data_IF_095451587782
#
_entry.id   IF_095451587782
#
_cell.length_a   1.000
_cell.length_b   1.000
_cell.length_c   1.000
_cell.angle_alpha   90.00
_cell.angle_beta   90.00
_cell.angle_gamma   90.00
#
_symmetry.space_group_name_H-M   'P 1'
#
loop_
_entity.id
_entity.type
_entity.pdbx_description
1 polymer ?
#
# COMPACT_ATOMS: atom_id res chain seq x y z
N UNK A 1 25.93 -7.67 7.07
CA UNK A 1 26.00 -6.40 6.50
C UNK A 1 26.86 -6.02 5.88
N UNK A 2 26.82 -5.52 4.74
CA UNK A 2 27.69 -5.18 3.66
C UNK A 2 27.81 -3.82 3.55
N UNK A 3 29.46 -3.13 3.90
CA UNK A 3 29.95 -2.10 4.19
C UNK A 3 30.28 -1.53 3.31
N UNK A 4 30.15 -1.59 1.56
CA UNK A 4 30.42 -1.39 0.63
C UNK A 4 29.48 -1.82 -0.64
N UNK A 5 27.82 -1.42 -0.10
CA UNK A 5 26.92 -1.76 -1.34
C UNK A 5 26.67 -1.33 -2.58
N UNK A 6 26.60 -2.37 -3.52
CA UNK A 6 26.47 -2.05 -5.11
C UNK A 6 25.80 -3.17 -5.38
N UNK A 7 25.00 -2.86 -7.21
CA UNK A 7 24.72 -3.70 -7.95
C UNK A 7 25.01 -4.86 -8.14
N UNK A 8 26.34 -4.98 -8.50
CA UNK A 8 26.96 -6.14 -8.36
C UNK A 8 27.07 -6.91 -7.79
N UNK A 9 27.31 -7.03 -6.53
CA UNK A 9 27.32 -7.57 -5.18
C UNK A 9 26.20 -7.44 -5.17
N UNK A 10 25.36 -6.97 -5.34
CA UNK A 10 23.62 -7.62 -4.49
C UNK A 10 23.31 -9.13 -6.17
N UNK A 11 23.45 -8.95 -7.06
CA UNK A 11 23.13 -9.91 -7.91
C UNK A 11 24.15 -10.83 -7.52
N UNK A 12 25.83 -10.44 -7.51
CA UNK A 12 26.16 -12.34 -7.02
C UNK A 12 25.76 -12.28 -5.37
N UNK A 13 25.72 -11.86 -4.60
CA UNK A 13 24.61 -12.67 -3.21
C UNK A 13 23.16 -13.48 -3.64
N UNK A 14 22.54 -12.45 -4.69
CA UNK A 14 21.33 -13.70 -4.88
C UNK A 14 21.80 -14.75 -5.46
N UNK A 15 22.59 -14.78 -6.98
CA UNK A 15 23.45 -16.18 -7.47
C UNK A 15 23.43 -17.25 -6.69
N UNK A 16 24.53 -16.72 -5.32
CA UNK A 16 24.88 -17.85 -4.41
C UNK A 16 24.20 -18.44 -3.38
N UNK A 17 23.08 -17.50 -2.60
CA UNK A 17 21.85 -18.03 -1.89
C UNK A 17 21.06 -19.39 -2.21
N UNK A 18 20.74 -20.15 -1.04
CA UNK A 18 19.64 -21.04 -1.62
C UNK A 18 18.20 -20.43 -2.27
N UNK A 19 18.03 -19.07 -1.04
CA UNK A 19 16.74 -18.35 -1.34
C UNK A 19 16.86 -17.09 -1.11
N UNK A 20 16.11 -16.17 -2.01
CA UNK A 20 16.55 -14.37 -2.29
C UNK A 20 15.11 -14.50 -1.49
N UNK A 21 15.80 -13.12 -0.37
CA UNK A 21 13.70 -12.32 0.01
C UNK A 21 14.30 -10.57 -0.33
N UNK A 22 13.58 -10.17 -0.67
CA UNK A 22 13.94 -8.68 -1.36
C UNK A 22 12.48 -8.39 -0.98
N UNK A 23 12.73 -6.90 -0.07
CA UNK A 23 11.47 -6.11 0.21
C UNK A 23 12.21 -4.43 -0.43
N UNK A 24 11.66 -4.21 -1.34
CA UNK A 24 12.24 -3.05 -1.90
C UNK A 24 11.39 -2.59 -3.36
N UNK A 25 11.96 -1.64 -4.18
CA UNK A 25 11.76 -1.01 -5.23
C UNK A 25 11.24 -2.38 -6.82
N UNK A 26 10.53 -2.16 -7.51
CA UNK A 26 10.72 -3.40 -8.67
C UNK A 26 11.74 -3.60 -8.97
N UNK A 27 12.64 -2.72 -9.48
CA UNK A 27 14.03 -2.84 -10.18
C UNK A 27 14.63 -4.07 -9.29
N UNK A 28 14.44 -3.95 -7.74
CA UNK A 28 15.42 -5.12 -7.09
C UNK A 28 14.39 -6.52 -6.72
N UNK A 29 13.01 -6.15 -7.08
CA UNK A 29 12.12 -7.25 -7.32
C UNK A 29 12.33 -8.34 -8.34
N UNK A 30 12.64 -7.98 -9.71
CA UNK A 30 12.72 -8.15 -10.93
C UNK A 30 14.18 -8.58 -10.57
N UNK A 31 14.93 -8.42 -10.11
CA UNK A 31 16.43 -8.30 -10.10
C UNK A 31 16.19 -9.64 -9.29
N UNK A 32 15.45 -10.12 -8.19
CA UNK A 32 15.30 -11.18 -7.54
C UNK A 32 14.70 -12.30 -7.82
N UNK A 33 13.85 -11.50 -8.48
CA UNK A 33 13.09 -13.19 -9.61
C UNK A 33 13.77 -13.43 -10.68
N UNK A 34 14.94 -12.75 -11.26
CA UNK A 34 15.71 -13.01 -12.27
C UNK A 34 16.97 -13.61 -11.95
N UNK A 35 17.42 -14.03 -10.78
CA UNK A 35 19.07 -14.35 -10.49
C UNK A 35 18.83 -15.99 -10.33
N UNK A 36 17.64 -16.98 -10.93
CA UNK A 36 17.65 -18.15 -11.13
C UNK A 36 17.38 -18.77 -9.52
N UNK A 37 17.09 -18.36 -8.64
CA UNK A 37 17.60 -18.71 -7.39
C UNK A 37 15.77 -18.50 -6.99
N UNK A 38 15.26 -19.47 -5.44
CA UNK A 38 13.73 -19.19 -5.14
C UNK A 38 13.35 -17.79 -4.77
N UNK A 39 12.87 -16.82 -4.95
CA UNK A 39 12.74 -15.71 -4.73
C UNK A 39 11.57 -15.70 -4.22
N UNK A 40 11.45 -14.55 -3.09
CA UNK A 40 10.48 -13.67 -2.63
C UNK A 40 10.48 -12.20 -2.64
N UNK A 41 10.30 -11.92 -3.38
CA UNK A 41 10.29 -10.18 -3.75
C UNK A 41 8.69 -9.49 -3.45
N UNK A 42 8.74 -8.69 -2.77
CA UNK A 42 8.08 -7.59 -2.36
C UNK A 42 8.02 -5.90 -3.19
N UNK A 43 7.21 -6.05 -3.85
CA UNK A 43 7.38 -4.54 -4.20
C UNK A 43 6.81 -3.12 -3.70
N UNK A 44 6.61 -2.32 -4.53
CA UNK A 44 5.90 -0.68 -3.66
C UNK A 44 4.58 -0.91 -3.54
N UNK A 45 4.02 -0.09 -2.05
CA UNK A 45 2.65 -0.39 -1.88
C UNK A 45 1.99 0.91 -2.75
N UNK A 46 0.97 1.10 -2.01
CA UNK A 46 0.01 2.19 -2.22
C UNK A 46 -1.19 2.13 -1.74
N UNK A 47 -1.10 2.09 -0.37
CA UNK A 47 -2.56 1.95 0.88
C UNK A 47 -3.33 2.96 0.64
N UNK A 48 -4.28 2.79 0.06
CA UNK A 48 -5.44 3.41 0.07
C UNK A 48 -6.54 3.29 1.37
N UNK A 49 -7.21 4.38 1.95
CA UNK A 49 -7.80 4.69 3.09
C UNK A 49 -9.25 5.08 3.07
N UNK A 50 -10.06 4.12 3.53
CA UNK A 50 -11.64 4.61 2.75
C UNK A 50 -12.26 4.96 4.62
N UNK A 51 -12.86 5.81 4.54
CA UNK A 51 -13.77 6.44 5.80
C UNK A 51 -14.96 6.17 5.37
N UNK A 52 -15.67 4.98 5.97
CA UNK A 52 -17.26 4.80 6.34
C UNK A 52 -18.23 5.87 6.85
N UNK A 53 -19.00 6.05 6.09
CA UNK A 53 -20.47 7.14 7.21
C UNK A 53 -20.35 6.42 8.42
N UNK A 54 -20.60 7.12 9.58
CA UNK A 54 -20.97 6.92 10.99
C UNK A 54 -19.54 6.26 11.91
N UNK A 55 -18.62 6.70 11.32
CA UNK A 55 -17.59 6.23 12.54
C UNK A 55 -17.04 7.96 12.64
N UNK A 56 -16.35 7.56 14.06
CA UNK A 56 -15.68 8.67 14.36
C UNK A 56 -14.45 9.12 14.03
N UNK A 57 -14.85 10.10 12.80
CA UNK A 57 -13.96 10.89 12.65
C UNK A 57 -12.66 11.51 13.20
N UNK A 58 -12.68 11.54 14.55
CA UNK A 58 -12.12 12.48 15.77
C UNK A 58 -10.98 11.37 16.17
N UNK A 59 -11.73 9.88 16.00
CA UNK A 59 -10.85 8.87 16.04
C UNK A 59 -9.81 8.35 15.47
N UNK A 60 -10.42 8.52 13.75
CA UNK A 60 -9.79 8.06 12.65
C UNK A 60 -8.74 8.45 12.16
N UNK A 61 -8.81 10.45 12.20
CA UNK A 61 -7.46 11.07 11.65
C UNK A 61 -7.09 10.85 12.22
N UNK A 62 -6.25 10.83 13.27
CA UNK A 62 -4.73 10.38 14.19
C UNK A 62 -4.28 9.38 13.65
N UNK A 63 -4.88 7.81 13.58
CA UNK A 63 -4.35 6.84 13.19
C UNK A 63 -3.92 7.15 11.93
N UNK A 64 -4.57 7.55 10.92
CA UNK A 64 -4.42 7.55 9.54
C UNK A 64 -3.34 8.55 9.43
N UNK A 65 -3.39 9.66 10.30
CA UNK A 65 -1.83 10.99 10.00
C UNK A 65 -0.94 9.94 10.63
N UNK A 66 -0.82 9.36 11.73
CA UNK A 66 -0.19 8.26 12.68
C UNK A 66 0.90 7.40 11.40
N UNK A 67 -0.11 6.66 10.93
CA UNK A 67 0.01 5.66 9.72
C UNK A 67 0.70 5.96 8.43
N UNK A 68 0.97 7.63 8.59
CA UNK A 68 0.82 8.15 6.93
C UNK A 68 3.00 8.12 7.32
N UNK A 69 3.42 7.22 7.58
CA UNK A 69 5.10 6.79 7.73
C UNK A 69 5.34 6.80 6.27
N UNK A 70 6.85 6.86 6.12
CA UNK A 70 7.77 7.05 4.65
C UNK A 70 8.43 4.95 4.58
N UNK A 71 7.05 4.46 4.80
CA UNK A 71 7.27 3.08 4.43
C UNK A 71 6.28 2.58 3.45
N UNK A 72 6.28 1.67 2.50
CA UNK A 72 5.55 1.15 1.50
C UNK A 72 3.96 0.66 1.93
N UNK A 73 3.69 0.16 3.58
CA UNK A 73 2.10 0.60 3.91
C UNK A 73 2.10 1.39 4.65
N UNK A 74 2.72 3.02 4.51
CA UNK A 74 1.48 4.15 4.85
C UNK A 74 0.19 4.37 4.27
N UNK A 75 -0.14 4.58 4.82
CA UNK A 75 -1.95 5.23 4.33
C UNK A 75 -1.32 6.56 3.04
N UNK A 76 -1.78 6.32 1.97
CA UNK A 76 -1.16 7.26 0.70
C UNK A 76 -2.37 8.05 0.44
N UNK A 77 -3.73 7.91 0.72
CA UNK A 77 -5.21 8.54 0.39
C UNK A 77 -5.48 8.52 1.68
N UNK A 78 -6.94 9.38 1.56
CA UNK A 78 -7.65 9.75 2.30
C UNK A 78 -9.52 9.41 1.22
N UNK A 79 -10.29 8.68 1.34
CA UNK A 79 -11.39 8.48 0.38
C UNK A 79 -12.34 8.74 1.53
N UNK A 80 -13.41 9.51 1.36
CA UNK A 80 -14.32 10.28 2.78
C UNK A 80 -15.54 10.13 1.76
N UNK A 81 -17.25 9.95 2.90
CA UNK A 81 -18.17 10.65 2.41
C UNK A 81 -17.92 12.49 1.74
N UNK A 82 -19.12 12.84 0.91
CA UNK A 82 -18.46 13.77 0.03
C UNK A 82 -19.13 14.68 0.76
N UNK A 83 -20.32 14.37 1.28
CA UNK A 83 -21.29 15.57 2.53
C UNK A 83 -20.26 15.68 4.09
N UNK A 84 -19.59 14.65 4.21
CA UNK A 84 -19.12 14.84 5.65
C UNK A 84 -17.37 15.38 5.34
N UNK A 85 -16.96 15.79 3.51
CA UNK A 85 -15.52 16.22 3.09
C UNK A 85 -15.19 17.10 4.08
N UNK A 86 -15.64 18.25 4.38
CA UNK A 86 -15.24 19.67 4.95
C UNK A 86 -15.08 19.25 6.60
N UNK A 87 -16.13 18.82 7.07
CA UNK A 87 -15.65 18.17 8.11
C UNK A 87 -14.58 17.51 8.67
N UNK A 88 -14.54 16.41 8.05
CA UNK A 88 -12.95 15.43 7.71
C UNK A 88 -11.87 16.36 7.64
N UNK A 89 -11.86 16.98 6.48
CA UNK A 89 -10.72 17.58 6.23
C UNK A 89 -10.27 18.51 7.95
N UNK A 90 -11.53 19.48 8.01
CA UNK A 90 -11.02 20.04 9.91
C UNK A 90 -10.19 19.69 10.43
N UNK A 91 -10.79 18.32 10.70
CA UNK A 91 -10.34 17.23 11.69
C UNK A 91 -8.67 16.91 11.33
N UNK A 92 -8.94 17.08 10.06
CA UNK A 92 -7.80 16.26 9.66
C UNK A 92 -6.30 17.80 9.82
N UNK A 93 -6.69 18.89 9.83
CA UNK A 93 -5.78 20.55 9.94
C UNK A 93 -5.51 20.24 11.55
N UNK A 94 -6.59 19.77 11.88
CA UNK A 94 -6.54 20.42 13.34
C UNK A 94 -5.20 19.28 14.41
N UNK A 95 -5.26 18.12 13.69
CA UNK A 95 -4.41 17.12 14.30
C UNK A 95 -3.18 17.52 13.61
N UNK A 96 -2.48 18.47 13.01
CA UNK A 96 -1.19 18.57 12.30
C UNK A 96 -1.59 18.40 10.52
N UNK A 97 -2.26 18.45 9.82
CA UNK A 97 -2.60 18.40 8.46
C UNK A 97 -2.37 20.13 7.88
N UNK A 98 -1.41 20.11 6.95
CA UNK A 98 -1.90 21.26 5.71
C UNK A 98 -2.58 21.04 4.55
N UNK A 99 -3.86 21.72 4.47
CA UNK A 99 -4.66 21.36 3.40
C UNK A 99 -4.23 21.93 1.91
N UNK A 100 -3.90 21.51 0.90
CA UNK A 100 -3.72 22.10 -0.25
C UNK A 100 -4.75 21.51 -1.31
N UNK A 101 -5.67 22.68 -1.84
CA UNK A 101 -6.72 22.70 -2.25
C UNK A 101 -7.05 23.76 -3.75
N UNK A 102 -5.99 24.85 -3.42
CA UNK A 102 -6.13 25.47 -4.83
C UNK A 102 -5.73 25.31 -5.87
N UNK A 103 -5.72 25.46 -7.06
CA UNK A 103 -5.30 24.57 -8.21
C UNK A 103 -3.99 24.41 -8.35
N UNK A 104 -3.94 25.76 -8.54
CA UNK A 104 -2.30 25.92 -8.62
C UNK A 104 -1.40 25.49 -7.73
N UNK A 105 -1.75 25.95 -6.30
CA UNK A 105 -1.01 25.16 -5.50
C UNK A 105 -0.61 23.25 -5.69
N UNK A 106 -2.34 22.91 -5.94
CA UNK A 106 -1.89 21.06 -6.10
C UNK A 106 -1.39 20.76 -7.74
N UNK A 107 -1.31 21.68 -8.59
CA UNK A 107 -0.54 21.63 -9.85
C UNK A 107 1.13 21.72 -9.19
N UNK A 108 1.40 22.46 -8.28
CA UNK A 108 2.92 22.98 -8.29
C UNK A 108 3.41 21.54 -7.12
N UNK A 109 2.53 21.22 -6.82
CA UNK A 109 3.03 19.78 -5.75
C UNK A 109 2.78 19.02 -6.41
N UNK A 110 2.06 18.62 -7.64
CA UNK A 110 1.94 17.38 -8.71
C UNK A 110 3.49 17.58 -9.41
N UNK A 111 3.70 18.44 -9.83
CA UNK A 111 4.57 18.61 -10.94
C UNK A 111 6.40 18.93 -10.25
N UNK A 112 6.20 18.58 -8.24
CA UNK A 112 7.33 18.82 -7.60
C UNK A 112 7.61 17.43 -7.45
N UNK A 113 6.35 16.60 -6.62
CA UNK A 113 6.70 14.78 -6.35
C UNK A 113 6.64 13.81 -7.43
N UNK A 114 6.13 14.45 -8.71
CA UNK A 114 5.81 13.24 -10.36
C UNK A 114 7.14 14.44 -11.63
N UNK A 115 7.57 13.80 -11.86
CA UNK A 115 7.72 13.77 -13.49
C UNK A 115 7.49 12.60 -14.19
N UNK A 116 7.24 12.92 -15.77
CA UNK A 116 6.66 12.32 -16.73
C UNK A 116 8.10 11.57 -17.31
N UNK A 117 7.76 10.10 -17.09
CA UNK A 117 9.25 9.48 -17.73
C UNK A 117 9.24 9.16 -19.30
N UNK A 118 9.84 9.23 -19.94
CA UNK A 118 10.21 8.74 -21.42
C UNK A 118 9.03 7.94 -22.33
N UNK A 119 7.87 6.84 -21.00
CA UNK A 119 7.16 5.74 -21.78
C UNK A 119 6.19 6.61 -21.19
N UNK A 120 5.82 7.64 -21.04
CA UNK A 120 4.47 8.57 -20.46
C UNK A 120 4.23 8.42 -19.58
N UNK A 121 4.12 7.47 -18.41
CA UNK A 121 3.94 7.21 -17.16
C UNK A 121 4.96 8.21 -15.95
N UNK A 122 4.61 8.07 -14.61
CA UNK A 122 4.76 8.72 -13.86
C UNK A 122 6.05 8.00 -13.26
N UNK A 123 7.23 9.48 -12.45
CA UNK A 123 8.07 8.74 -11.72
C UNK A 123 8.24 9.53 -10.63
N UNK A 124 8.58 9.24 -9.23
CA UNK A 124 8.58 9.63 -8.38
C UNK A 124 10.04 10.72 -7.68
N UNK A 125 9.85 11.54 -7.27
CA UNK A 125 10.85 12.72 -7.40
C UNK A 125 11.64 12.12 -6.15
N UNK A 126 13.02 11.50 -6.42
CA UNK A 126 13.87 10.80 -5.69
C UNK A 126 14.35 11.63 -4.40
N UNK A 127 14.29 12.92 -4.56
CA UNK A 127 15.06 14.12 -3.59
C UNK A 127 13.93 14.05 -2.50
N UNK A 128 12.69 13.82 -2.53
CA UNK A 128 11.23 14.21 -1.75
C UNK A 128 11.51 12.91 -1.24
N UNK A 129 12.11 11.86 -0.91
CA UNK A 129 12.00 10.30 -0.50
C UNK A 129 12.46 11.04 0.94
N UNK A 130 11.79 10.64 1.95
CA UNK A 130 12.19 10.31 3.12
C UNK A 130 12.30 11.64 3.87
N UNK A 131 11.96 12.88 2.73
CA UNK A 131 11.78 14.11 3.55
C UNK A 131 10.66 15.00 4.28
N UNK A 132 10.49 15.49 4.87
CA UNK A 132 9.39 15.89 5.97
C UNK A 132 8.36 16.92 4.81
N UNK A 133 7.18 16.90 5.00
CA UNK A 133 6.06 17.58 4.63
C UNK A 133 6.65 18.94 4.50
N UNK A 134 7.00 19.82 5.56
CA UNK A 134 7.37 21.43 5.30
C UNK A 134 8.78 21.46 4.00
N UNK A 135 9.65 20.21 4.29
CA UNK A 135 10.84 20.39 3.17
C UNK A 135 9.90 20.04 1.79
N UNK A 136 9.04 19.44 1.40
CA UNK A 136 8.13 19.23 0.37
C UNK A 136 7.31 20.12 -0.24
N UNK A 137 6.71 21.01 1.06
CA UNK A 137 6.54 22.14 0.71
C UNK A 137 7.19 23.08 0.03
N UNK A 138 8.48 23.16 1.27
CA UNK A 138 9.13 24.32 0.71
C UNK A 138 9.41 24.34 -0.98
N UNK A 139 9.56 22.64 -1.41
CA UNK A 139 10.37 22.34 -2.85
C UNK A 139 9.05 22.77 -3.81
N UNK A 140 8.52 22.65 -3.43
CA UNK A 140 6.71 22.88 -4.07
C UNK A 140 6.43 23.95 -3.86
N UNK A 141 7.20 24.95 -3.60
CA UNK A 141 7.30 26.44 -3.03
C UNK A 141 5.70 27.29 -2.27
N UNK A 142 5.32 26.01 -2.09
CA UNK A 142 4.05 26.10 -0.76
C UNK A 142 4.33 26.91 0.67
N UNK A 143 3.73 27.70 1.21
CA UNK A 143 3.81 27.43 3.09
C UNK A 143 2.77 27.06 3.72
N UNK A 144 3.48 26.58 4.34
CA UNK A 144 2.93 25.78 5.87
C UNK A 144 3.73 25.88 7.11
N UNK A 145 2.46 25.56 7.59
CA UNK A 145 3.36 25.82 9.34
C UNK A 145 4.87 24.57 9.54
N UNK A 146 5.83 25.10 9.94
CA UNK A 146 6.90 24.49 10.12
C UNK A 146 6.90 22.75 10.90
N UNK A 147 5.77 22.47 11.64
CA UNK A 147 5.13 22.02 12.30
C UNK A 147 4.21 20.85 11.52
N UNK A 148 3.95 21.27 10.04
CA UNK A 148 2.88 20.09 9.43
C UNK A 148 3.07 19.00 9.36
N UNK A 149 2.51 17.91 10.07
CA UNK A 149 2.78 16.38 10.13
C UNK A 149 2.56 15.85 8.54
N UNK A 150 1.78 16.47 7.92
CA UNK A 150 1.60 15.88 6.38
C UNK A 150 0.66 16.76 5.46
N UNK A 151 1.19 17.20 4.59
CA UNK A 151 0.25 17.29 3.73
C UNK A 151 -0.88 16.71 2.88
N UNK A 152 -1.81 17.25 3.70
CA UNK A 152 -3.44 16.51 2.43
C UNK A 152 -3.84 17.35 1.29
N UNK A 153 -3.40 16.88 -0.04
CA UNK A 153 -3.92 17.42 -1.06
C UNK A 153 -5.03 16.91 -1.83
N UNK A 154 -6.47 17.71 -2.34
CA UNK A 154 -7.45 17.38 -2.82
C UNK A 154 -6.65 17.02 -4.52
N UNK A 155 -7.42 15.79 -4.53
CA UNK A 155 -7.20 15.04 -6.03
C UNK A 155 -8.68 15.27 -6.69
N UNK A 156 -8.74 15.45 -7.66
CA UNK A 156 -10.14 15.49 -8.34
C UNK A 156 -9.95 14.18 -9.65
N UNK A 157 -8.86 13.50 -10.13
CA UNK A 157 -8.90 12.27 -10.74
C UNK A 157 -8.20 11.34 -9.79
N UNK A 158 -8.51 10.10 -10.50
CA UNK A 158 -8.38 8.80 -9.81
C UNK A 158 -7.53 7.64 -11.30
N UNK A 159 -6.56 7.01 -10.40
CA UNK A 159 -6.02 6.07 -11.31
C UNK A 159 -5.31 6.72 -12.59
N UNK A 160 -5.47 6.64 -13.38
CA UNK A 160 -4.43 6.65 -14.64
C UNK A 160 -4.50 8.19 -14.98
N UNK A 161 -5.36 8.81 -14.48
CA UNK A 161 -6.21 10.51 -14.70
C UNK A 161 -5.14 11.34 -13.95
N UNK A 162 -4.74 10.79 -13.10
CA UNK A 162 -4.21 11.96 -11.60
C UNK A 162 -2.42 11.20 -11.66
N UNK A 163 -1.60 11.57 -11.59
CA UNK A 163 -0.05 11.17 -10.61
C UNK A 163 -0.40 11.15 -9.27
N UNK A 164 -1.02 11.74 -8.71
CA UNK A 164 -1.59 11.78 -7.20
C UNK A 164 -2.02 10.68 -6.77
N UNK A 165 -2.80 9.47 -7.52
CA UNK A 165 -2.86 7.81 -6.93
C UNK A 165 -1.99 7.31 -6.56
N UNK A 166 -0.41 7.99 -7.63
CA UNK A 166 0.90 6.82 -6.62
C UNK A 166 1.35 7.16 -5.78
N UNK A 167 2.10 5.76 -5.46
CA UNK A 167 2.59 5.83 -3.94
C UNK A 167 3.57 7.25 -3.92
N UNK A 168 3.56 7.79 -2.79
CA UNK A 168 4.55 9.04 -2.47
C UNK A 168 4.84 8.76 -1.06
N UNK A 169 6.71 8.10 -1.27
CA UNK A 169 7.64 8.18 -0.60
C UNK A 169 7.99 9.18 0.50
N UNK A 170 6.82 9.88 1.00
CA UNK A 170 6.81 11.33 1.59
C UNK A 170 5.77 11.36 2.32
N UNK A 171 5.59 13.03 3.32
CA UNK A 171 3.98 12.84 3.91
C UNK A 171 3.49 13.86 3.26
N UNK A 172 2.88 13.07 2.53
CA UNK A 172 1.65 13.63 1.65
C UNK A 172 0.48 12.39 1.18
N UNK A 173 -0.73 13.11 1.64
CA UNK A 173 -2.39 12.15 1.68
C UNK A 173 -2.63 12.75 0.61
N UNK A 174 -3.55 12.13 -0.42
CA UNK A 174 -3.97 12.55 -1.28
C UNK A 174 -6.01 12.70 -0.78
N UNK A 175 -6.35 13.61 -0.88
CA UNK A 175 -8.18 12.94 -0.74
C UNK A 175 -8.92 13.25 -1.63
N UNK A 176 -9.84 12.12 -1.44
CA UNK A 176 -10.57 12.04 -2.59
C UNK A 176 -12.27 11.76 -1.60
N UNK A 177 -13.23 12.34 -2.51
CA UNK A 177 -14.52 12.56 -2.15
C UNK A 177 -15.63 11.38 -2.43
N UNK A 178 -16.10 10.79 -2.68
CA UNK A 178 -17.05 9.76 -2.81
C UNK A 178 -18.42 9.86 -2.61
N UNK A 179 -19.59 9.81 -3.48
CA UNK A 179 -21.06 9.78 -3.21
C UNK A 179 -21.55 8.12 -2.83
N UNK A 180 -21.10 7.21 -3.28
CA UNK A 180 -21.60 5.67 -3.04
C UNK A 180 -20.40 5.04 -2.69
N UNK A 181 -20.90 4.13 -1.73
CA UNK A 181 -19.74 2.96 -0.98
C UNK A 181 -18.72 2.43 -2.26
N UNK A 182 -19.92 2.01 -3.27
CA UNK A 182 -19.17 1.62 -4.32
C UNK A 182 -18.70 2.32 -5.27
N UNK A 183 -18.43 3.60 -5.24
CA UNK A 183 -17.36 4.78 -6.05
C UNK A 183 -16.25 4.85 -5.08
N UNK A 184 -16.34 4.91 -3.64
CA UNK A 184 -15.36 4.72 -2.91
C UNK A 184 -14.43 3.58 -3.23
N UNK A 185 -14.96 2.78 -2.94
CA UNK A 185 -14.41 1.00 -3.73
C UNK A 185 -13.54 1.57 -5.06
N UNK A 186 -14.49 2.07 -5.95
CA UNK A 186 -13.87 2.28 -7.45
C UNK A 186 -12.63 2.55 -7.55
N UNK A 187 -12.53 4.30 -6.81
CA UNK A 187 -11.47 5.14 -6.28
C UNK A 187 -10.69 4.37 -5.56
N UNK A 188 -10.31 3.98 -4.99
CA UNK A 188 -9.18 2.66 -4.50
C UNK A 188 -8.96 1.63 -5.26
N UNK A 189 -10.14 0.75 -5.77
CA UNK A 189 -9.27 -0.13 -6.80
C UNK A 189 -8.46 0.80 -8.19
N UNK A 190 -8.83 1.93 -8.62
CA UNK A 190 -8.18 2.30 -9.90
C UNK A 190 -6.71 2.99 -9.47
N UNK A 191 -6.80 3.17 -8.20
CA UNK A 191 -5.96 3.51 -7.31
C UNK A 191 -5.06 2.54 -7.49
N UNK A 192 -5.20 1.81 -7.29
CA UNK A 192 -4.24 0.28 -6.93
C UNK A 192 -3.87 -0.24 -8.50
N UNK A 193 -4.80 -0.32 -9.11
CA UNK A 193 -4.41 -0.93 -10.51
C UNK A 193 -3.38 -0.02 -10.87
N UNK A 194 -3.13 1.13 -11.07
CA UNK A 194 -1.90 2.12 -11.31
C UNK A 194 -0.17 1.51 -10.42
N UNK A 195 -0.53 1.78 -9.18
CA UNK A 195 0.36 1.15 -8.05
C UNK A 195 -0.19 0.36 -6.89
N UNK A 196 0.55 -0.51 -6.81
CA UNK A 196 0.16 -1.21 -4.86
C UNK A 196 -1.12 -2.34 -4.89
N UNK A 197 -1.10 -2.70 -6.26
CA UNK A 197 -1.81 -4.21 -6.26
C UNK A 197 -1.27 -5.19 -5.22
N UNK A 198 -2.03 -6.08 -5.21
CA UNK A 198 -1.77 -7.49 -3.73
C UNK A 198 -1.32 -6.58 -2.50
N UNK A 199 -1.12 -5.36 -1.86
CA UNK A 199 -0.40 -4.59 -1.11
C UNK A 199 -1.43 -4.85 0.38
N UNK A 200 -2.15 -3.75 0.68
CA UNK A 200 -3.17 -3.54 1.85
C UNK A 200 -3.74 -2.38 1.74
N UNK A 201 -5.01 -2.80 1.98
CA UNK A 201 -6.03 -1.05 2.07
C UNK A 201 -6.48 -1.24 3.64
N UNK A 202 -6.91 0.04 3.89
CA UNK A 202 -7.21 0.78 5.54
C UNK A 202 -8.95 0.69 5.42
N UNK A 203 -9.66 0.63 5.89
CA UNK A 203 -10.80 1.19 5.61
C UNK A 203 -11.40 1.39 7.59
N UNK A 204 -11.52 2.49 7.49
CA UNK A 204 -12.49 3.04 9.05
C UNK A 204 -13.93 2.58 8.79
N UNK A 205 -14.55 1.38 9.34
CA UNK A 205 -16.14 1.41 8.75
C UNK A 205 -16.58 0.00 10.32
N UNK A 206 -17.96 0.17 11.09
CA UNK A 206 -18.84 -0.08 11.47
C UNK A 206 -19.59 -1.18 10.59
N UNK A 207 -19.61 -0.87 8.99
CA UNK A 207 -20.88 -1.72 8.10
C UNK A 207 -19.78 -2.81 7.95
N UNK A 208 -20.49 -4.49 8.76
CA UNK A 208 -19.88 -5.28 7.77
C UNK A 208 -19.97 -5.82 6.14
N UNK A 209 -20.97 -5.25 5.96
CA UNK A 209 -21.44 -5.63 4.77
C UNK A 209 -20.50 -4.54 3.77
N UNK A 210 -20.36 -3.57 4.33
CA UNK A 210 -19.18 -2.52 3.20
C UNK A 210 -17.86 -2.89 3.20
N UNK A 211 -17.53 -3.81 4.45
CA UNK A 211 -16.45 -4.05 4.84
C UNK A 211 -16.19 -5.45 3.50
N UNK A 212 -16.72 -6.48 3.98
CA UNK A 212 -17.07 -7.37 2.79
C UNK A 212 -17.14 -7.09 1.32
N UNK A 213 -17.97 -6.27 1.36
CA UNK A 213 -17.93 -5.73 -0.38
C UNK A 213 -16.70 -4.87 -0.68
N UNK A 214 -15.78 -4.18 0.38
CA UNK A 214 -14.87 -3.44 -0.46
C UNK A 214 -13.21 -4.93 -0.31
N UNK A 215 -13.57 -6.03 0.83
CA UNK A 215 -12.50 -7.02 0.34
C UNK A 215 -12.98 -7.91 -0.88
N UNK A 216 -14.13 -8.00 -1.21
CA UNK A 216 -14.21 -8.84 -2.43
C UNK A 216 -13.69 -7.94 -3.79
N UNK A 217 -13.82 -6.47 -4.20
CA UNK A 217 -13.75 -6.14 -5.30
C UNK A 217 -12.49 -4.88 -5.48
N UNK A 218 -11.55 -5.24 -3.93
CA UNK A 218 -10.11 -4.75 -4.43
C UNK A 218 -9.01 -5.85 -4.48
N UNK A 219 -8.32 -5.22 -4.90
CA UNK A 219 -6.91 -6.85 -5.47
C UNK A 219 -5.99 -6.34 -4.09
N UNK A 220 -6.41 -6.68 -3.20
CA UNK A 220 -4.83 -6.40 -1.75
C UNK A 220 -5.01 -7.74 -1.39
N UNK A 221 -4.43 -7.94 -0.62
CA UNK A 221 -4.11 -9.25 0.39
C UNK A 221 -4.19 -8.96 1.80
N UNK A 222 -4.47 -7.89 2.07
CA UNK A 222 -4.73 -7.28 3.79
C UNK A 222 -5.50 -5.94 3.42
N UNK A 223 -6.83 -6.00 4.57
CA UNK A 223 -7.56 -5.37 4.65
C UNK A 223 -7.83 -4.87 6.50
N UNK A 224 -7.05 -3.72 6.38
CA UNK A 224 -7.18 -3.47 7.60
C UNK A 224 -7.79 -2.64 8.48
N UNK A 225 -8.68 -3.14 9.30
CA UNK A 225 -10.31 -2.66 9.71
C UNK A 225 -9.98 -1.53 11.17
N UNK A 226 -10.50 -0.26 10.89
CA UNK A 226 -10.16 0.30 12.12
C UNK A 226 -8.43 0.55 12.82
N UNK A 227 -7.75 0.18 12.16
CA UNK A 227 -6.39 0.24 12.72
C UNK A 227 -5.60 1.18 11.66
N UNK A 228 -4.17 1.12 12.21
CA UNK A 228 -3.49 2.40 11.56
C UNK A 228 -2.55 0.72 10.08
N UNK A 229 -2.36 1.06 9.26
CA UNK A 229 -2.22 0.53 8.31
C UNK A 229 -0.61 0.19 8.49
N UNK A 230 -0.08 1.16 8.35
CA UNK A 230 1.79 0.92 8.49
C UNK A 230 2.46 -0.20 9.38
N UNK A 231 1.53 0.16 10.78
CA UNK A 231 2.11 -0.75 11.86
C UNK A 231 1.72 -1.98 11.79
N UNK A 232 0.52 -2.57 11.58
CA UNK A 232 -0.17 -3.79 11.49
C UNK A 232 -0.29 -4.29 10.78
N UNK A 233 -0.46 -4.17 9.39
CA UNK A 233 -0.33 -5.07 8.29
C UNK A 233 0.92 -5.94 8.62
N UNK A 234 2.13 -5.85 9.05
CA UNK A 234 3.36 -5.90 9.39
C UNK A 234 2.61 -7.26 10.24
N UNK A 235 1.74 -7.65 10.90
CA UNK A 235 1.12 -8.75 11.76
C UNK A 235 1.58 -7.98 13.52
N UNK A 236 0.44 -7.66 14.26
CA UNK A 236 0.44 -7.70 15.50
C UNK A 236 -0.45 -8.90 16.93
N UNK A 237 -0.09 -7.78 17.80
CA UNK A 237 -0.66 -9.12 18.91
C UNK A 237 -2.71 -8.50 18.85
N UNK A 238 -2.68 -7.90 18.20
CA UNK A 238 -4.04 -7.22 18.25
C UNK A 238 -5.19 -7.52 16.73
N UNK A 239 -4.18 -8.17 16.23
CA UNK A 239 -4.90 -8.76 14.36
C UNK A 239 -4.57 -10.17 13.87
N UNK A 240 -4.01 -10.92 14.29
CA UNK A 240 -3.64 -12.14 14.24
C UNK A 240 -2.73 -12.09 13.12
N UNK A 241 -2.24 -11.29 12.70
CA UNK A 241 -1.43 -11.20 11.16
C UNK A 241 -0.49 -11.86 12.08
N UNK A 242 0.90 -12.73 11.01
CA UNK A 242 1.81 -13.16 10.94
C UNK A 242 2.22 -11.78 11.29
N UNK A 243 3.38 -12.22 12.47
CA UNK A 243 4.24 -11.09 12.60
C UNK A 243 5.59 -11.10 10.68
N UNK A 244 5.81 -9.68 10.36
CA UNK A 244 6.88 -9.79 9.12
C UNK A 244 7.22 -8.45 8.85
N UNK A 245 8.25 -8.27 8.43
CA UNK A 245 8.58 -6.98 7.65
C UNK A 245 8.55 -6.94 5.62
N UNK A 246 8.09 -8.60 5.69
CA UNK A 246 7.68 -8.49 4.41
C UNK A 246 6.42 -8.71 3.68
N UNK A 247 5.58 -8.19 3.10
CA UNK A 247 4.43 -8.17 2.88
C UNK A 247 4.27 -8.69 1.36
N UNK A 248 3.61 -10.07 1.23
CA UNK A 248 3.34 -10.62 0.02
C UNK A 248 2.26 -10.78 -0.52
N UNK A 249 2.29 -9.90 -1.36
CA UNK A 249 1.28 -8.90 -2.66
C UNK A 249 0.73 -10.08 -3.27
N UNK A 250 0.98 -11.60 -3.23
CA UNK A 250 0.35 -12.37 -4.68
C UNK A 250 0.50 -12.22 -5.97
N UNK A 251 0.13 -12.59 -6.84
CA UNK A 251 -0.05 -12.67 -8.08
C UNK A 251 -0.52 -11.24 -8.92
N UNK A 252 -1.34 -10.63 -7.85
CA UNK A 252 -1.40 -9.43 -7.87
C UNK A 252 -0.79 -8.56 -8.44
N UNK A 253 0.40 -8.80 -7.35
CA UNK A 253 1.63 -7.98 -7.14
C UNK A 253 2.68 -8.08 -7.39
N UNK A 254 2.86 -9.52 -8.62
CA UNK A 254 4.14 -10.25 -9.34
C UNK A 254 4.59 -10.95 -8.35
N UNK A 255 4.20 -11.24 -7.15
CA UNK A 255 5.33 -11.99 -6.07
C UNK A 255 4.59 -13.53 -6.09
N UNK A 256 5.68 -14.13 -4.97
CA UNK A 256 5.27 -15.67 -4.90
C UNK A 256 4.52 -16.03 -3.85
N UNK A 257 4.07 -14.90 -3.17
CA UNK A 257 3.37 -15.33 -1.69
C UNK A 257 2.61 -14.21 -1.43
N UNK A 258 1.12 -14.63 -1.29
CA UNK A 258 0.10 -13.37 -0.98
C UNK A 258 -0.60 -13.57 0.54
N UNK A 259 0.60 -13.82 1.20
CA UNK A 259 0.67 -13.64 2.68
C UNK A 259 1.61 -13.16 3.36
N UNK A 260 1.86 -12.72 4.95
CA UNK A 260 2.75 -12.22 5.37
C UNK A 260 3.93 -13.14 5.50
N UNK A 261 5.04 -12.90 4.90
CA UNK A 261 6.45 -14.14 5.20
C UNK A 261 6.55 -14.23 6.29
N UNK A 262 7.15 -15.55 6.69
CA UNK A 262 7.33 -16.10 7.73
C UNK A 262 8.77 -17.10 7.74
N UNK A 263 9.07 -17.92 9.06
CA UNK A 263 10.31 -19.02 8.67
C UNK A 263 9.56 -20.17 7.51
N UNK A 264 8.26 -20.51 7.42
CA UNK A 264 7.63 -21.68 7.01
C UNK A 264 8.14 -21.31 5.21
N UNK A 265 8.33 -20.14 4.83
CA UNK A 265 8.54 -19.99 3.14
C UNK A 265 9.98 -20.37 3.28
N UNK A 266 11.10 -20.42 4.22
CA UNK A 266 12.33 -20.64 3.96
C UNK A 266 12.81 -22.12 4.56
N UNK A 267 11.61 -22.87 4.61
CA UNK A 267 11.59 -24.40 5.07
C UNK A 267 11.71 -25.61 3.91
N UNK A 268 12.76 -26.45 3.77
CA UNK A 268 11.96 -27.55 2.83
C UNK A 268 11.10 -28.78 4.09
N UNK A 269 10.23 -29.28 3.27
CA UNK A 269 9.09 -30.53 3.99
C UNK A 269 9.19 -31.38 2.91
N UNK A 270 10.00 -32.67 3.83
CA UNK A 270 9.98 -33.80 3.48
C UNK A 270 8.72 -34.35 4.07
N UNK A 271 8.19 -35.19 2.79
CA UNK A 271 6.81 -35.79 3.80
C UNK A 271 6.81 -37.37 3.10
N UNK A 272 5.95 -38.27 3.88
CA UNK A 272 6.24 -39.45 4.03
C UNK A 272 4.80 -40.08 3.78
N UNK A 273 4.57 -40.36 2.63
CA UNK A 273 3.41 -41.23 2.41
C UNK A 273 3.38 -42.56 2.06
N UNK A 274 1.98 -43.45 2.84
CA UNK A 274 1.88 -45.00 2.95
C UNK A 274 0.64 -44.77 1.75
N UNK A 275 0.86 -46.00 1.32
CA UNK A 275 -0.47 -46.84 0.69
C UNK A 275 -1.54 -46.52 1.92
N UNK A 276 -2.53 -46.77 1.32
CA UNK A 276 -3.67 -46.58 1.90
C UNK A 276 -4.49 -47.98 2.00
N UNK A 277 -4.61 -48.97 2.42
CA UNK A 277 -5.18 -50.19 1.73
C UNK A 277 -6.26 -50.59 1.25
N UNK A 278 -7.05 -50.01 2.08
CA UNK A 278 -8.05 -49.95 1.50
C UNK A 278 -9.25 -48.76 0.82
N UNK A 279 -7.97 -48.01 0.25
CA UNK A 279 -8.58 -46.59 -0.39
C UNK A 279 -9.30 -47.01 -1.93
N UNK A 280 -10.28 -46.72 -1.79
CA UNK A 280 -11.20 -46.64 -3.29
C UNK A 280 -10.76 -45.16 -4.28
N UNK A 281 -10.99 -45.33 -5.68
CA UNK A 281 -11.06 -44.12 -5.97
C UNK A 281 -12.32 -43.27 -6.39
N UNK A 282 -12.69 -42.39 -5.87
CA UNK A 282 -14.26 -41.80 -6.14
C UNK A 282 -14.34 -42.15 -7.95
N UNK A 283 -15.76 -42.45 -7.72
CA UNK A 283 -16.53 -42.28 -8.90
C UNK A 283 -16.54 -40.94 -10.14
N UNK A 284 -16.33 -40.66 -11.05
CA UNK A 284 -16.95 -39.90 -11.58
C UNK A 284 -18.08 -38.83 -11.20
N UNK A 285 -19.02 -39.43 -10.39
CA UNK A 285 -20.26 -39.34 -9.84
C UNK A 285 -19.77 -38.32 -8.77
N UNK A 286 -19.00 -38.97 -8.20
CA UNK A 286 -18.99 -38.37 -6.68
C UNK A 286 -17.60 -37.15 -7.07
N UNK A 287 -16.91 -36.86 -8.07
CA UNK A 287 -15.62 -36.03 -8.34
C UNK A 287 -17.03 -34.61 -8.93
N UNK A 288 -17.70 -34.99 -10.12
CA UNK A 288 -18.43 -33.67 -10.12
C UNK A 288 -19.56 -33.16 -10.20
N UNK A 289 -19.76 -34.12 -8.88
CA UNK A 289 -21.03 -33.05 -8.43
C UNK A 289 -20.96 -31.92 -7.57
#
# INVERSE_FOLDING_TARGET
>A
LVEEPSTALSAELMSKCDVVVATGGMGMVKAAYSSGKPAYGVGAGNVQCIIDRGVDYREAAPKIIEGRRIICSGEQTIIVPKEDYAEIIEIFIENGCAYIERPEDVRRLRDTLFSVTETGGYAMNKKLVGQSAACVAQEAGLEVPADTKVLLVRADGSGKDDCLSKEKMCPVISAYAYDTWEDAVAVAQANLDVEGRGHSIAIHSHNKEHIEYAANHVTVCRVLVNQICSTMNGGSFFNSLTPTTTLGCGSWGNNSISENFSYKHLMNITRIAYEIPDAKAPSDEEIFQ
#
